data_IF_848878199082
#
_entry.id   IF_848878199082
#
_cell.length_a   1.000
_cell.length_b   1.000
_cell.length_c   1.000
_cell.angle_alpha   90.00
_cell.angle_beta   90.00
_cell.angle_gamma   90.00
#
_symmetry.space_group_name_H-M   'P 1'
#
loop_
_entity.id
_entity.type
_entity.pdbx_description
1 polymer ?
#
# COMPACT_ATOMS: atom_id res chain seq x y z
N UNK A 1 -20.27 90.16 -9.57
CA UNK A 1 -19.57 90.31 -8.73
C UNK A 1 -19.77 89.62 -7.65
N UNK A 2 -19.36 88.09 -7.22
CA UNK A 2 -18.60 87.35 -6.85
C UNK A 2 -17.72 87.72 -5.35
N UNK A 3 -17.97 86.81 -4.75
CA UNK A 3 -17.21 86.14 -3.50
C UNK A 3 -17.80 86.52 -1.84
N UNK A 4 -17.89 85.69 -1.13
CA UNK A 4 -17.36 84.37 -0.80
C UNK A 4 -17.99 83.41 0.18
N UNK A 5 -18.11 82.34 -0.10
CA UNK A 5 -18.34 81.27 0.72
C UNK A 5 -17.71 81.04 1.47
N UNK A 6 -17.51 81.11 2.78
CA UNK A 6 -17.25 80.84 3.90
C UNK A 6 -17.08 79.40 3.87
N UNK A 7 -16.24 78.79 3.94
CA UNK A 7 -15.45 77.17 4.24
C UNK A 7 -16.15 76.92 5.43
N UNK A 8 -16.57 76.04 6.00
CA UNK A 8 -16.81 75.82 7.17
C UNK A 8 -16.14 74.23 7.36
N UNK A 9 -14.76 74.40 7.53
CA UNK A 9 -13.90 73.04 7.70
C UNK A 9 -14.95 71.96 8.42
N UNK A 10 -15.21 71.09 7.94
CA UNK A 10 -15.65 69.79 8.87
C UNK A 10 -13.93 69.58 9.40
N UNK A 11 -14.92 69.95 10.94
CA UNK A 11 -13.58 68.78 11.47
C UNK A 11 -14.18 67.27 11.36
N UNK A 12 -12.88 66.49 10.76
CA UNK A 12 -13.93 65.33 10.49
C UNK A 12 -12.90 64.58 12.01
N UNK A 13 -14.28 64.15 12.81
CA UNK A 13 -14.20 63.64 14.07
C UNK A 13 -13.14 62.56 13.82
N UNK A 14 -11.94 62.45 14.37
CA UNK A 14 -10.73 60.92 14.32
C UNK A 14 -11.68 59.75 15.10
N UNK A 15 -11.97 59.15 13.73
CA UNK A 15 -12.53 57.35 14.02
C UNK A 15 -11.54 56.78 14.07
N UNK A 16 -10.97 56.57 15.44
CA UNK A 16 -9.44 55.80 15.76
C UNK A 16 -9.68 54.04 14.98
N UNK A 17 -8.48 53.90 14.42
CA UNK A 17 -8.96 52.17 13.27
C UNK A 17 -8.83 51.04 14.21
N UNK A 18 -10.30 49.93 13.94
CA UNK A 18 -10.27 48.89 14.64
C UNK A 18 -9.45 48.11 15.09
N UNK A 19 -9.11 48.34 17.11
CA UNK A 19 -8.06 47.24 16.88
C UNK A 19 -8.07 45.89 16.41
N UNK A 20 -6.58 45.44 15.94
CA UNK A 20 -6.70 44.04 15.76
C UNK A 20 -7.35 43.07 16.98
N UNK A 21 -7.93 41.86 17.04
CA UNK A 21 -7.97 40.59 17.82
C UNK A 21 -6.78 40.44 18.23
N UNK A 22 -5.75 40.61 18.24
CA UNK A 22 -4.83 40.12 18.63
C UNK A 22 -3.80 41.15 19.71
N UNK A 23 -4.35 42.64 19.46
CA UNK A 23 -4.13 43.63 20.10
C UNK A 23 -5.05 44.04 21.20
N UNK A 24 -6.17 43.92 20.83
CA UNK A 24 -7.29 43.62 21.83
C UNK A 24 -7.07 42.37 23.00
N UNK A 25 -6.89 40.94 22.66
CA UNK A 25 -5.95 40.41 23.67
C UNK A 25 -5.00 40.86 24.54
N UNK A 26 -4.25 41.41 23.77
CA UNK A 26 -3.16 41.76 24.55
C UNK A 26 -3.14 42.95 25.57
N UNK A 27 -4.04 43.61 25.03
CA UNK A 27 -4.79 44.80 25.97
C UNK A 27 -5.71 44.16 26.91
N UNK A 28 -6.73 43.08 26.80
CA UNK A 28 -7.36 42.45 27.49
C UNK A 28 -6.71 41.66 29.02
N UNK A 29 -5.36 41.34 28.36
CA UNK A 29 -4.34 40.27 29.34
C UNK A 29 -3.49 40.94 30.12
N UNK A 30 -3.24 42.34 29.35
CA UNK A 30 -2.38 43.81 30.47
C UNK A 30 -3.55 44.16 31.54
N UNK A 31 -4.53 44.47 31.34
CA UNK A 31 -5.65 44.44 32.30
C UNK A 31 -6.24 43.08 33.04
N UNK A 32 -5.98 42.35 32.69
CA UNK A 32 -6.16 41.11 33.70
C UNK A 32 -5.39 40.42 34.83
N UNK A 33 -4.18 40.86 33.84
CA UNK A 33 -2.84 40.55 34.95
C UNK A 33 -2.30 42.10 35.83
N UNK A 34 -3.08 42.78 35.51
CA UNK A 34 -2.54 44.22 36.09
C UNK A 34 -3.84 44.60 37.61
N UNK A 35 -4.02 44.02 38.42
CA UNK A 35 -4.82 44.26 39.54
C UNK A 35 -5.00 45.40 40.09
N UNK A 36 -4.94 46.57 40.15
CA UNK A 36 -4.77 47.95 41.02
C UNK A 36 -5.48 47.68 42.26
N UNK A 37 -7.12 47.05 42.20
CA UNK A 37 -7.85 47.42 43.06
C UNK A 37 -7.29 46.82 44.38
N UNK A 38 -6.53 45.60 44.71
CA UNK A 38 -5.90 45.79 46.03
C UNK A 38 -4.51 46.83 46.45
N UNK A 39 -4.15 47.53 45.36
CA UNK A 39 -3.13 48.67 45.43
C UNK A 39 -4.30 50.30 46.03
N UNK A 40 -5.20 50.32 45.19
CA UNK A 40 -6.63 51.25 45.53
C UNK A 40 -6.95 50.97 46.79
N UNK A 41 -7.24 49.46 47.22
CA UNK A 41 -7.49 49.78 48.93
C UNK A 41 -6.73 50.20 49.93
N UNK A 42 -5.51 49.40 49.49
CA UNK A 42 -4.45 50.34 50.61
C UNK A 42 -4.58 51.41 50.39
N UNK A 43 -4.18 52.44 49.54
CA UNK A 43 -4.31 53.70 49.09
C UNK A 43 -5.35 54.39 50.04
N UNK A 44 -6.59 53.58 49.98
CA UNK A 44 -7.72 54.39 50.26
C UNK A 44 -7.71 54.17 52.34
N UNK A 45 -7.14 53.48 52.43
CA UNK A 45 -7.02 52.80 53.83
C UNK A 45 -6.30 53.84 54.68
N UNK A 46 -4.51 54.09 54.09
CA UNK A 46 -3.91 55.23 54.24
C UNK A 46 -4.31 56.14 54.17
N UNK A 47 -5.13 56.89 53.48
CA UNK A 47 -5.74 58.26 53.43
C UNK A 47 -6.54 58.38 54.60
N UNK A 48 -7.62 57.21 55.18
CA UNK A 48 -8.24 56.94 55.90
C UNK A 48 -7.75 57.19 57.42
N UNK A 49 -6.75 56.44 57.36
CA UNK A 49 -5.44 56.78 58.82
C UNK A 49 -5.07 58.15 58.78
N UNK A 50 -4.33 58.55 57.33
CA UNK A 50 -3.72 59.85 57.97
C UNK A 50 -4.53 60.90 58.12
N UNK A 51 -5.98 61.06 57.58
CA UNK A 51 -6.74 62.17 57.51
C UNK A 51 -7.27 62.22 59.67
N UNK A 52 -7.13 60.80 60.41
CA UNK A 52 -7.55 61.13 61.58
C UNK A 52 -6.19 60.86 62.46
N UNK A 53 -4.81 60.31 62.46
CA UNK A 53 -4.00 60.63 62.88
C UNK A 53 -3.32 62.37 62.84
N UNK A 54 -3.64 62.94 61.45
CA UNK A 54 -3.17 64.29 61.22
C UNK A 54 -4.27 64.97 61.00
N UNK A 55 -5.22 65.51 61.94
CA UNK A 55 -5.97 66.84 62.26
C UNK A 55 -5.36 68.10 61.59
N UNK A 56 -5.73 68.93 60.61
CA UNK A 56 -5.22 70.35 60.36
C UNK A 56 -5.96 70.97 61.30
N UNK A 57 -5.19 71.30 62.67
CA UNK A 57 -4.89 72.87 63.30
C UNK A 57 -6.28 73.33 63.67
N UNK A 58 -7.39 72.87 63.76
CA UNK A 58 -8.56 73.69 64.30
C UNK A 58 -9.42 73.12 64.76
N UNK A 59 -9.72 73.06 66.23
CA UNK A 59 -10.24 72.11 67.45
C UNK A 59 -11.55 72.11 67.45
N UNK A 60 -12.38 71.19 66.62
CA UNK A 60 -13.64 70.79 67.10
C UNK A 60 -14.01 69.37 66.72
N UNK A 61 -13.27 68.61 67.76
CA UNK A 61 -13.92 67.35 68.22
C UNK A 61 -13.07 66.63 69.07
N UNK A 62 -13.64 65.56 70.38
CA UNK A 62 -12.93 64.89 71.13
C UNK A 62 -12.68 63.92 70.44
N UNK A 63 -11.88 63.68 69.96
CA UNK A 63 -11.01 62.50 68.97
C UNK A 63 -10.87 61.54 69.93
N UNK A 64 -11.86 60.06 70.07
CA UNK A 64 -11.44 58.92 70.88
C UNK A 64 -10.24 58.26 69.82
N UNK A 65 -9.18 58.06 71.46
CA UNK A 65 -7.93 57.68 70.89
C UNK A 65 -7.95 55.88 70.10
N UNK A 66 -9.43 55.51 70.44
CA UNK A 66 -9.67 54.14 69.48
C UNK A 66 -9.96 54.23 68.71
N UNK A 67 -10.51 55.67 68.01
CA UNK A 67 -11.14 55.29 66.76
C UNK A 67 -9.67 55.27 65.63
N UNK A 68 -8.09 55.92 65.91
CA UNK A 68 -7.14 56.41 65.39
C UNK A 68 -6.32 54.75 65.60
N UNK A 69 -6.56 54.24 66.61
CA UNK A 69 -6.40 52.59 66.58
C UNK A 69 -6.84 52.03 65.70
N UNK A 70 -7.88 52.01 65.47
CA UNK A 70 -9.19 51.36 64.67
C UNK A 70 -8.86 51.63 63.26
N UNK A 71 -8.54 52.70 62.96
CA UNK A 71 -8.11 53.00 61.58
C UNK A 71 -6.47 52.53 61.04
N UNK A 72 -5.81 52.73 61.94
CA UNK A 72 -4.19 51.99 62.04
C UNK A 72 -4.41 50.61 61.81
N UNK A 73 -5.27 49.72 62.59
CA UNK A 73 -4.91 48.37 62.66
C UNK A 73 -5.87 48.29 61.56
N UNK A 74 -6.61 48.76 60.71
CA UNK A 74 -7.50 48.23 59.51
C UNK A 74 -6.64 48.90 58.23
N UNK A 75 -5.74 49.96 58.29
CA UNK A 75 -4.81 49.92 57.20
C UNK A 75 -3.75 48.82 57.27
N UNK A 76 -3.02 48.33 58.23
CA UNK A 76 -2.06 47.36 58.95
C UNK A 76 -2.37 46.11 58.08
N UNK A 77 -4.11 46.00 58.36
CA UNK A 77 -4.61 44.22 57.39
C UNK A 77 -4.89 44.36 56.35
N UNK A 78 -4.67 45.40 55.61
CA UNK A 78 -4.79 45.66 54.55
C UNK A 78 -3.90 45.41 53.86
N UNK A 79 -2.29 46.21 54.03
CA UNK A 79 -1.30 46.09 53.74
C UNK A 79 -0.59 44.74 54.15
N UNK A 80 -0.91 44.02 55.11
CA UNK A 80 -0.34 42.52 54.40
C UNK A 80 -1.44 41.69 54.02
N UNK A 81 -2.65 42.14 53.58
CA UNK A 81 -3.35 41.00 52.87
C UNK A 81 -2.88 41.27 51.26
N UNK A 82 -2.52 42.52 50.84
CA UNK A 82 -1.90 43.22 49.36
C UNK A 82 -0.63 42.40 49.89
N UNK A 83 0.30 42.84 50.59
CA UNK A 83 1.68 41.89 50.13
C UNK A 83 1.42 40.24 50.35
N UNK A 84 0.64 39.47 51.10
CA UNK A 84 0.29 38.16 50.73
C UNK A 84 -0.33 38.26 49.38
N UNK A 85 -1.00 38.91 49.15
CA UNK A 85 -1.37 38.44 47.53
C UNK A 85 -0.47 38.84 46.71
N UNK A 86 0.81 39.75 46.99
CA UNK A 86 1.57 39.77 45.73
C UNK A 86 2.70 38.62 45.70
N UNK A 87 2.88 37.91 46.91
CA UNK A 87 3.60 37.02 47.23
C UNK A 87 2.88 35.65 46.74
N UNK A 88 1.58 35.30 46.56
CA UNK A 88 0.95 34.80 45.94
C UNK A 88 1.11 34.28 44.44
N UNK A 89 0.89 35.87 43.82
CA UNK A 89 0.78 36.43 42.42
C UNK A 89 2.36 35.93 42.06
N UNK A 90 3.16 36.12 42.68
CA UNK A 90 5.08 35.87 42.42
C UNK A 90 5.32 34.56 41.89
N UNK A 91 4.31 33.36 43.57
CA UNK A 91 4.41 31.83 43.38
C UNK A 91 3.50 31.48 41.92
N UNK A 92 2.62 31.82 41.53
CA UNK A 92 2.01 31.78 40.61
C UNK A 92 2.52 31.76 39.21
N UNK A 93 3.04 32.95 39.24
CA UNK A 93 3.78 33.26 37.76
C UNK A 93 5.25 32.04 37.79
N UNK A 94 5.50 31.93 39.03
CA UNK A 94 7.16 30.68 38.83
C UNK A 94 6.08 29.29 38.87
N UNK A 95 5.19 29.14 39.16
CA UNK A 95 4.45 27.69 38.62
C UNK A 95 4.19 27.61 37.14
N UNK A 96 3.51 28.92 36.41
CA UNK A 96 3.37 29.14 35.43
C UNK A 96 4.50 29.15 34.51
N UNK A 97 5.47 29.22 34.85
CA UNK A 97 7.01 29.22 34.26
C UNK A 97 7.43 27.87 34.05
N UNK A 98 7.30 27.00 35.73
CA UNK A 98 7.98 25.95 35.00
C UNK A 98 6.79 24.87 34.18
N UNK A 99 5.79 25.17 34.21
CA UNK A 99 4.92 24.55 33.64
C UNK A 99 5.15 24.75 31.73
N UNK A 100 5.27 26.30 31.83
CA UNK A 100 5.01 26.38 30.12
C UNK A 100 6.40 25.35 29.47
N UNK A 101 7.78 25.95 30.54
CA UNK A 101 9.08 24.91 30.46
C UNK A 101 8.87 23.45 29.91
N UNK A 102 7.94 22.53 31.50
CA UNK A 102 7.33 21.52 30.69
C UNK A 102 6.56 21.04 29.47
N UNK A 103 5.85 21.63 28.94
CA UNK A 103 5.23 21.78 28.13
C UNK A 103 5.94 21.83 26.77
N UNK A 104 7.03 22.87 27.44
CA UNK A 104 7.55 23.15 25.65
C UNK A 104 8.81 21.54 25.26
N UNK A 105 9.41 20.80 26.73
CA UNK A 105 9.93 19.59 26.48
C UNK A 105 9.13 18.89 26.01
N UNK A 106 7.55 18.73 26.55
CA UNK A 106 6.99 17.92 25.95
C UNK A 106 6.41 17.83 24.58
N UNK A 107 5.99 19.05 24.15
CA UNK A 107 6.41 19.70 22.77
C UNK A 107 7.45 18.70 21.56
N UNK A 108 8.58 19.14 22.22
CA UNK A 108 10.00 18.46 21.32
C UNK A 108 9.74 17.12 21.43
N UNK A 109 9.25 16.27 22.43
CA UNK A 109 9.30 15.04 22.55
C UNK A 109 8.23 14.57 21.32
N UNK A 110 7.41 15.18 21.55
CA UNK A 110 6.39 14.56 20.60
C UNK A 110 6.85 14.70 18.79
N UNK A 111 7.24 16.23 18.63
CA UNK A 111 8.02 16.56 17.32
C UNK A 111 8.65 15.36 17.00
N UNK A 112 9.36 14.64 17.92
CA UNK A 112 10.93 14.13 17.31
C UNK A 112 9.87 12.66 16.86
N UNK A 113 9.06 12.48 18.15
CA UNK A 113 8.38 10.76 17.88
C UNK A 113 7.67 11.04 16.24
N UNK A 114 6.82 12.25 16.43
CA UNK A 114 6.39 12.63 15.34
C UNK A 114 7.27 11.91 13.91
N UNK A 115 8.48 12.49 13.94
CA UNK A 115 9.50 12.66 12.87
C UNK A 115 9.87 11.33 13.04
N UNK A 116 10.17 10.41 13.84
CA UNK A 116 10.51 8.74 13.60
C UNK A 116 9.35 8.56 13.10
N UNK A 117 8.28 8.44 13.52
CA UNK A 117 6.94 7.58 12.40
C UNK A 117 6.96 7.95 10.93
N UNK A 118 7.25 9.37 10.57
CA UNK A 118 7.40 9.59 9.59
C UNK A 118 8.68 8.59 8.85
N UNK A 119 9.62 8.47 9.25
CA UNK A 119 11.09 7.73 8.45
C UNK A 119 10.58 6.11 8.67
N UNK A 120 10.02 5.96 9.82
CA UNK A 120 9.54 4.68 9.95
C UNK A 120 8.24 4.20 8.60
N UNK A 121 7.22 5.30 8.44
CA UNK A 121 6.52 4.83 7.52
C UNK A 121 7.14 5.15 5.87
N UNK A 122 7.62 6.03 5.78
CA UNK A 122 8.87 5.94 4.23
C UNK A 122 10.10 5.05 4.14
N UNK A 123 10.50 4.31 5.27
CA UNK A 123 11.04 2.85 5.37
C UNK A 123 10.14 1.48 4.80
N UNK A 124 8.98 1.57 5.34
CA UNK A 124 7.62 0.49 5.62
C UNK A 124 7.61 0.84 3.88
N UNK A 125 6.96 1.47 3.50
CA UNK A 125 6.60 2.34 2.13
C UNK A 125 7.70 1.26 1.10
N UNK A 126 8.89 1.66 0.93
CA UNK A 126 9.89 1.19 0.34
C UNK A 126 10.12 -0.41 0.36
N UNK A 127 10.28 -0.82 1.66
CA UNK A 127 9.93 -2.19 1.99
C UNK A 127 8.95 -2.93 1.06
N UNK A 128 7.71 -2.16 1.08
CA UNK A 128 6.48 -2.99 0.50
C UNK A 128 6.90 -2.79 -1.17
N UNK A 129 7.46 -1.61 -1.73
CA UNK A 129 7.33 -1.44 -2.89
C UNK A 129 8.54 -2.85 -3.30
N UNK A 130 9.84 -2.90 -3.08
CA UNK A 130 10.23 -4.55 -2.82
C UNK A 130 9.89 -5.77 -2.56
N UNK A 131 9.10 -5.65 -1.65
CA UNK A 131 8.52 -6.95 -1.52
C UNK A 131 7.58 -6.41 -3.20
N UNK A 132 6.80 -6.05 -3.31
CA UNK A 132 5.89 -6.02 -4.55
C UNK A 132 6.60 -6.05 -6.05
N UNK A 133 7.78 -5.88 -5.60
CA UNK A 133 8.55 -5.90 -7.19
C UNK A 133 8.93 -7.47 -7.25
N UNK A 134 9.80 -7.96 -5.67
CA UNK A 134 9.97 -9.75 -5.59
C UNK A 134 8.72 -10.41 -6.01
N UNK A 135 8.03 -10.27 -6.10
CA UNK A 135 6.22 -10.78 -5.90
C UNK A 135 6.32 -10.83 -7.16
N UNK A 136 6.61 -9.77 -7.98
CA UNK A 136 6.23 -9.77 -9.69
C UNK A 136 7.42 -10.41 -10.03
N UNK A 137 8.80 -10.42 -10.60
CA UNK A 137 9.74 -11.25 -10.53
C UNK A 137 9.63 -12.81 -10.31
N UNK A 138 9.14 -12.96 -9.28
CA UNK A 138 8.67 -14.53 -8.65
C UNK A 138 7.58 -14.82 -9.62
N UNK A 139 6.55 -14.40 -10.46
CA UNK A 139 5.53 -14.78 -10.80
C UNK A 139 5.80 -14.86 -12.39
N UNK A 140 6.89 -14.18 -12.48
CA UNK A 140 7.58 -14.33 -13.92
C UNK A 140 8.53 -15.20 -13.98
N UNK A 141 9.06 -15.89 -13.06
CA UNK A 141 9.69 -17.07 -12.70
C UNK A 141 8.74 -18.46 -12.84
N UNK A 142 8.06 -18.36 -12.32
CA UNK A 142 7.01 -19.51 -12.12
C UNK A 142 6.51 -18.91 -13.34
N UNK A 143 5.96 -18.43 -14.37
CA UNK A 143 5.31 -18.64 -15.55
C UNK A 143 6.50 -19.27 -16.74
N UNK A 144 7.71 -19.12 -16.15
CA UNK A 144 8.51 -19.67 -17.49
C UNK A 144 9.12 -21.15 -16.88
N UNK A 145 9.13 -21.37 -15.46
CA UNK A 145 9.18 -22.54 -14.97
C UNK A 145 7.99 -23.34 -15.11
N UNK A 146 7.11 -22.64 -15.93
CA UNK A 146 5.33 -23.57 -15.75
C UNK A 146 5.94 -24.28 -17.19
N UNK A 147 6.46 -22.93 -18.58
CA UNK A 147 6.72 -23.22 -19.97
C UNK A 147 7.83 -24.09 -20.30
N UNK A 148 8.86 -24.14 -19.06
CA UNK A 148 9.95 -25.23 -19.15
C UNK A 148 9.56 -26.61 -19.04
N UNK A 149 8.40 -26.69 -17.90
CA UNK A 149 8.07 -27.92 -17.49
C UNK A 149 7.10 -28.51 -18.64
N UNK A 150 6.55 -27.66 -19.33
CA UNK A 150 5.65 -28.25 -20.66
C UNK A 150 6.09 -28.96 -21.80
N UNK A 151 8.07 -28.84 -21.63
CA UNK A 151 8.98 -28.92 -22.29
C UNK A 151 9.26 -30.53 -22.50
N UNK A 152 10.07 -31.59 -23.16
CA UNK A 152 10.75 -32.94 -23.17
C UNK A 152 11.77 -32.34 -21.96
N UNK A 153 12.52 -33.38 -21.37
CA UNK A 153 13.88 -33.41 -20.47
C UNK A 153 15.03 -33.00 -21.58
N UNK A 154 15.77 -31.82 -21.46
CA UNK A 154 17.32 -32.32 -22.07
C UNK A 154 17.61 -33.72 -21.86
N UNK A 155 17.77 -34.37 -20.72
CA UNK A 155 18.27 -35.96 -21.32
C UNK A 155 17.28 -36.58 -21.94
N UNK A 156 16.24 -36.46 -22.14
CA UNK A 156 15.35 -37.33 -23.20
C UNK A 156 15.24 -36.95 -24.45
N UNK A 157 15.63 -35.26 -24.68
CA UNK A 157 15.94 -34.84 -26.18
C UNK A 157 17.09 -35.75 -26.42
N UNK A 158 18.33 -35.31 -25.28
CA UNK A 158 19.20 -36.25 -25.87
C UNK A 158 19.63 -37.11 -26.22
N UNK A 159 18.64 -38.53 -25.60
CA UNK A 159 18.53 -39.70 -26.05
C UNK A 159 18.06 -39.96 -27.20
N UNK A 160 16.90 -39.38 -27.66
CA UNK A 160 15.85 -38.96 -28.62
C UNK A 160 16.90 -38.98 -30.05
N UNK A 161 17.88 -37.93 -29.89
CA UNK A 161 18.91 -37.43 -30.85
C UNK A 161 19.88 -39.07 -30.78
N UNK A 162 20.42 -39.42 -29.63
CA UNK A 162 21.04 -40.20 -30.30
C UNK A 162 20.77 -41.67 -30.60
N UNK A 163 19.59 -41.90 -30.20
CA UNK A 163 18.49 -42.87 -31.39
C UNK A 163 18.48 -42.75 -32.70
N UNK A 164 18.38 -41.31 -33.06
CA UNK A 164 17.81 -41.07 -34.46
C UNK A 164 19.53 -40.74 -35.37
N UNK A 165 20.08 -40.82 -34.73
CA UNK A 165 21.82 -41.03 -35.06
C UNK A 165 22.97 -41.80 -35.20
N UNK A 166 22.21 -43.08 -34.22
CA UNK A 166 22.31 -44.23 -34.67
C UNK A 166 21.73 -45.36 -35.45
N UNK A 167 19.98 -44.65 -35.99
CA UNK A 167 19.10 -45.21 -37.41
C UNK A 167 19.85 -44.32 -38.02
N UNK A 168 20.28 -43.25 -38.17
CA UNK A 168 21.16 -42.70 -39.16
C UNK A 168 22.42 -43.78 -39.80
N UNK A 169 23.57 -43.94 -38.78
CA UNK A 169 24.35 -44.59 -38.95
C UNK A 169 23.77 -46.19 -39.38
N UNK A 170 22.60 -46.86 -38.87
CA UNK A 170 22.22 -47.67 -39.69
C UNK A 170 22.55 -47.87 -41.39
N UNK A 171 21.43 -46.81 -41.52
CA UNK A 171 20.78 -46.59 -42.82
C UNK A 171 21.37 -46.26 -44.14
N UNK A 172 22.75 -45.84 -43.47
CA UNK A 172 23.99 -45.77 -44.14
C UNK A 172 24.83 -46.75 -44.59
N UNK A 173 24.82 -47.54 -43.32
CA UNK A 173 25.62 -49.17 -43.77
C UNK A 173 25.22 -49.87 -44.62
N UNK A 174 24.00 -50.13 -44.30
CA UNK A 174 22.57 -50.42 -44.82
C UNK A 174 22.51 -50.40 -46.83
N UNK A 175 22.72 -48.91 -46.77
CA UNK A 175 22.25 -48.42 -48.32
C UNK A 175 23.88 -48.92 -48.86
N UNK A 176 25.15 -48.69 -48.46
CA UNK A 176 26.22 -48.72 -48.56
C UNK A 176 26.41 -50.24 -48.97
N UNK A 177 26.13 -51.81 -48.10
CA UNK A 177 26.08 -52.92 -48.33
C UNK A 177 25.04 -53.16 -49.63
N UNK A 178 24.05 -52.31 -49.56
CA UNK A 178 22.78 -52.70 -50.91
C UNK A 178 23.98 -52.15 -52.14
N UNK A 179 24.24 -51.26 -51.80
CA UNK A 179 25.05 -50.85 -52.98
C UNK A 179 26.50 -51.56 -53.21
N UNK A 180 27.34 -52.21 -52.71
CA UNK A 180 28.08 -53.08 -52.67
C UNK A 180 27.45 -54.57 -54.00
N UNK A 181 26.66 -54.86 -53.04
CA UNK A 181 25.44 -56.05 -53.68
C UNK A 181 25.01 -55.81 -55.06
N UNK A 182 24.37 -54.54 -55.31
CA UNK A 182 24.14 -54.42 -56.73
C UNK A 182 25.56 -53.79 -57.67
N UNK A 183 26.29 -53.63 -56.82
CA UNK A 183 27.54 -53.37 -58.38
C UNK A 183 27.98 -55.05 -58.21
N UNK A 184 28.21 -55.48 -57.22
CA UNK A 184 28.43 -57.02 -57.59
C UNK A 184 27.76 -57.96 -58.50
N UNK A 185 26.48 -57.77 -58.73
CA UNK A 185 25.37 -58.15 -59.41
C UNK A 185 25.16 -57.84 -60.75
N UNK A 186 25.46 -56.84 -60.87
CA UNK A 186 26.09 -55.76 -61.90
C UNK A 186 26.96 -56.04 -62.78
N UNK A 187 28.11 -56.75 -62.01
CA UNK A 187 29.63 -57.07 -62.61
C UNK A 187 29.24 -58.48 -63.10
N UNK A 188 28.97 -59.43 -62.33
CA UNK A 188 28.43 -60.66 -62.77
C UNK A 188 27.37 -60.73 -63.77
N UNK A 189 26.39 -59.94 -64.16
CA UNK A 189 25.39 -59.79 -65.45
C UNK A 189 26.48 -59.30 -66.42
N UNK A 190 27.06 -58.72 -66.54
CA UNK A 190 28.05 -58.04 -67.29
C UNK A 190 29.11 -59.38 -67.97
N UNK A 191 29.27 -59.79 -67.13
CA UNK A 191 30.44 -61.16 -66.88
C UNK A 191 29.30 -62.35 -67.95
N UNK A 192 27.91 -63.32 -67.57
CA UNK A 192 26.93 -63.36 -68.00
C UNK A 192 26.76 -62.64 -69.55
N UNK A 193 26.90 -61.58 -69.80
CA UNK A 193 26.30 -60.97 -71.00
C UNK A 193 27.50 -61.04 -72.21
N UNK A 194 28.88 -60.70 -71.16
CA UNK A 194 30.15 -61.02 -72.00
C UNK A 194 30.28 -62.80 -72.78
N UNK A 195 29.95 -63.51 -71.95
CA UNK A 195 29.92 -65.03 -72.37
C UNK A 195 29.01 -65.30 -73.03
N UNK A 196 27.63 -65.12 -73.11
CA UNK A 196 26.74 -64.86 -74.25
C UNK A 196 27.23 -64.48 -75.82
N UNK A 197 28.08 -63.61 -75.34
CA UNK A 197 28.58 -62.88 -76.57
C UNK A 197 29.61 -63.57 -77.60
N UNK A 198 30.43 -64.17 -76.88
CA UNK A 198 31.20 -65.18 -77.14
C UNK A 198 30.88 -65.82 -77.49
N UNK A 199 29.69 -66.91 -76.83
CA UNK A 199 28.77 -67.84 -77.09
C UNK A 199 28.13 -67.63 -78.63
N UNK A 200 27.76 -66.69 -78.99
CA UNK A 200 27.21 -66.54 -80.28
C UNK A 200 28.22 -66.11 -81.13
N UNK A 201 29.27 -65.74 -80.79
CA UNK A 201 30.50 -65.43 -82.09
C UNK A 201 30.84 -66.79 -82.04
N UNK A 202 30.88 -67.81 -81.67
CA UNK A 202 31.40 -68.96 -81.95
C UNK A 202 30.35 -69.79 -82.23
N UNK A 203 29.15 -69.63 -81.99
CA UNK A 203 27.96 -70.88 -82.56
C UNK A 203 27.80 -69.88 -83.81
N UNK A 204 28.39 -68.87 -84.40
CA UNK A 204 28.10 -68.31 -85.86
C UNK A 204 29.07 -69.28 -86.57
N UNK A 205 29.53 -70.02 -85.97
CA UNK A 205 30.77 -70.46 -86.72
C UNK A 205 30.19 -72.09 -87.30
N UNK A 206 29.32 -72.70 -86.78
CA UNK A 206 29.00 -74.37 -86.60
C UNK A 206 27.12 -74.06 -87.45
N UNK A 207 26.70 -72.78 -87.97
CA UNK A 207 25.80 -72.91 -88.65
C UNK A 207 25.90 -72.14 -90.00
N UNK A 208 26.22 -72.98 -90.96
CA UNK A 208 25.79 -72.41 -92.28
C UNK A 208 24.58 -73.24 -93.11
N UNK A 209 23.65 -72.81 -93.11
CA UNK A 209 22.75 -73.41 -94.32
C UNK A 209 22.11 -74.62 -93.81
N UNK A 210 20.43 -74.47 -93.18
CA UNK A 210 19.80 -74.50 -94.40
C UNK A 210 18.20 -73.77 -94.13
N UNK A 211 17.08 -73.37 -95.22
CA UNK A 211 15.80 -73.37 -95.47
C UNK A 211 15.06 -72.38 -95.13
N UNK A 212 15.14 -70.93 -95.87
CA UNK A 212 14.05 -70.35 -96.66
C UNK A 212 12.76 -70.79 -96.44
N UNK A 213 11.05 -70.85 -96.64
CA UNK A 213 10.42 -69.40 -96.51
C UNK A 213 8.89 -69.10 -95.90
N UNK A 214 8.46 -68.49 -95.10
CA UNK A 214 6.71 -68.59 -94.90
C UNK A 214 6.73 -66.95 -94.57
N UNK A 215 5.42 -67.18 -95.63
CA UNK A 215 4.13 -66.08 -95.89
C UNK A 215 3.92 -65.04 -94.97
N UNK A 216 3.44 -63.71 -96.04
CA UNK A 216 2.15 -63.17 -95.62
C UNK A 216 0.92 -63.69 -95.39
N UNK A 217 0.52 -62.66 -94.09
CA UNK A 217 -1.16 -62.76 -93.82
C UNK A 217 -1.44 -62.02 -93.20
N UNK A 218 -2.38 -60.68 -93.29
CA UNK A 218 -2.91 -59.59 -92.81
C UNK A 218 -4.44 -60.07 -92.28
N UNK A 219 -4.91 -58.93 -92.19
CA UNK A 219 -4.91 -58.77 -90.44
C UNK A 219 -6.25 -58.65 -89.77
N UNK A 220 -6.86 -58.88 -88.90
CA UNK A 220 -8.45 -58.71 -88.00
C UNK A 220 -8.21 -58.14 -86.53
N UNK A 221 -9.35 -56.89 -86.85
CA UNK A 221 -9.43 -56.25 -85.30
C UNK A 221 -10.61 -57.26 -84.93
N UNK A 222 -11.03 -56.72 -83.35
CA UNK A 222 -12.06 -57.16 -82.56
C UNK A 222 -11.41 -57.06 -80.79
N UNK A 223 -11.93 -55.82 -80.49
CA UNK A 223 -13.01 -55.57 -79.98
C UNK A 223 -13.70 -56.50 -79.08
N UNK A 224 -13.46 -56.52 -77.94
CA UNK A 224 -14.48 -57.05 -76.88
C UNK A 224 -14.46 -55.80 -75.60
N UNK A 225 -15.31 -54.88 -75.36
CA UNK A 225 -15.68 -54.39 -73.97
C UNK A 225 -16.02 -54.87 -72.99
N UNK A 226 -15.80 -54.30 -71.74
CA UNK A 226 -16.85 -54.02 -70.51
C UNK A 226 -15.90 -55.08 -69.51
N UNK A 227 -16.08 -55.34 -68.28
CA UNK A 227 -16.89 -54.54 -67.28
C UNK A 227 -15.89 -53.83 -66.28
N UNK A 228 -17.03 -53.00 -65.44
CA UNK A 228 -17.03 -52.43 -63.95
C UNK A 228 -16.40 -53.39 -62.60
N UNK A 229 -15.48 -52.74 -62.26
CA UNK A 229 -16.53 -52.34 -61.07
C UNK A 229 -15.49 -51.22 -59.87
N UNK A 230 -15.69 -49.92 -59.69
CA UNK A 230 -16.11 -49.33 -58.27
C UNK A 230 -14.79 -49.62 -57.50
N UNK A 231 -14.06 -48.79 -56.56
CA UNK A 231 -15.18 -47.30 -56.15
C UNK A 231 -13.87 -46.59 -55.57
N UNK A 232 -13.95 -45.67 -55.32
CA UNK A 232 -13.48 -44.79 -53.73
C UNK A 232 -12.46 -43.75 -53.65
N UNK A 233 -12.27 -42.44 -53.95
CA UNK A 233 -12.86 -41.25 -53.45
C UNK A 233 -11.05 -41.26 -52.54
N UNK A 234 -9.99 -40.15 -52.78
CA UNK A 234 -10.36 -38.35 -52.43
C UNK A 234 -9.50 -37.64 -53.09
N UNK A 235 -10.46 -37.08 -54.14
CA UNK A 235 -10.43 -35.61 -53.43
C UNK A 235 -9.26 -33.96 -53.60
N UNK A 236 -9.36 -33.42 -54.98
CA UNK A 236 -8.96 -32.43 -55.00
C UNK A 236 -8.97 -31.29 -53.78
N UNK A 237 -7.82 -30.19 -53.39
CA UNK A 237 -7.97 -28.82 -53.71
C UNK A 237 -6.64 -28.23 -54.23
N UNK A 238 -7.09 -27.15 -55.22
CA UNK A 238 -5.98 -26.49 -55.63
C UNK A 238 -5.63 -25.12 -55.40
N UNK A 239 -4.15 -24.68 -55.19
CA UNK A 239 -3.24 -23.83 -54.94
C UNK A 239 -3.37 -23.22 -56.24
N UNK A 240 -3.89 -22.04 -56.27
CA UNK A 240 -3.74 -20.57 -57.35
C UNK A 240 -3.35 -19.73 -56.72
N UNK A 241 -1.87 -19.27 -56.94
CA UNK A 241 -1.18 -18.63 -56.45
C UNK A 241 -1.19 -17.17 -57.67
N UNK A 242 -1.70 -16.06 -57.08
CA UNK A 242 -1.70 -14.39 -57.98
C UNK A 242 -0.75 -13.74 -57.19
N UNK A 243 0.52 -13.34 -58.18
CA UNK A 243 1.46 -12.05 -57.17
C UNK A 243 0.42 -10.74 -57.18
N UNK A 244 0.64 -10.11 -55.92
CA UNK A 244 1.49 -8.55 -56.32
C UNK A 244 1.74 -8.18 -54.73
N UNK A 245 2.52 -6.90 -55.32
CA UNK A 245 3.26 -6.56 -54.20
C UNK A 245 2.90 -4.93 -53.42
N UNK A 246 3.37 -4.96 -52.30
CA UNK A 246 3.69 -2.95 -52.42
C UNK A 246 4.75 -2.49 -51.77
N UNK A 247 5.48 -2.03 -52.57
CA UNK A 247 5.97 -0.39 -52.03
C UNK A 247 5.89 0.46 -51.16
N UNK A 248 6.56 1.42 -50.23
CA UNK A 248 6.63 2.81 -50.37
C UNK A 248 5.52 3.34 -49.99
N UNK A 249 6.09 4.07 -48.45
CA UNK A 249 6.14 5.61 -48.05
C UNK A 249 4.86 6.45 -47.83
N UNK A 250 4.79 6.48 -46.26
CA UNK A 250 4.53 8.09 -46.41
C UNK A 250 4.42 8.22 -45.16
N UNK A 251 4.93 9.42 -44.07
CA UNK A 251 4.23 10.32 -43.07
C UNK A 251 4.23 11.09 -43.70
N UNK A 252 3.32 12.50 -43.38
CA UNK A 252 3.15 13.12 -41.20
C UNK A 252 2.76 13.90 -41.18
N UNK A 253 2.50 14.37 -39.77
CA UNK A 253 1.78 15.45 -38.82
C UNK A 253 0.41 15.69 -38.58
N UNK A 254 0.21 16.34 -36.85
CA UNK A 254 -0.42 16.89 -36.92
C UNK A 254 -1.49 16.45 -35.70
N UNK A 255 -1.08 16.83 -34.53
CA UNK A 255 -1.38 18.34 -33.54
C UNK A 255 -2.96 18.25 -33.19
N UNK A 256 -3.34 18.05 -32.15
CA UNK A 256 -4.39 18.95 -31.05
C UNK A 256 -5.18 18.09 -30.77
N UNK A 257 -5.33 17.66 -29.21
CA UNK A 257 -6.11 19.02 -28.66
C UNK A 257 -7.18 18.89 -28.34
N UNK A 258 -7.70 18.79 -26.73
CA UNK A 258 -9.44 18.45 -26.26
C UNK A 258 -10.11 17.32 -26.57
N UNK A 259 -10.93 17.01 -25.96
CA UNK A 259 -11.52 17.97 -24.14
C UNK A 259 -12.67 17.26 -23.93
N UNK A 260 -12.64 16.65 -22.21
CA UNK A 260 -14.23 16.39 -21.90
C UNK A 260 -14.53 14.82 -21.94
N UNK A 261 -14.81 14.01 -20.99
CA UNK A 261 -15.89 14.27 -20.07
C UNK A 261 -17.23 13.51 -20.46
N UNK A 262 -17.53 12.55 -19.42
CA UNK A 262 -18.73 11.84 -19.68
C UNK A 262 -19.01 10.49 -20.74
N UNK A 263 -19.03 9.02 -20.16
CA UNK A 263 -19.94 8.49 -19.22
C UNK A 263 -20.33 7.49 -19.89
N UNK A 264 -20.50 6.46 -18.84
CA UNK A 264 -21.84 5.32 -19.27
C UNK A 264 -21.31 4.03 -20.05
N UNK A 265 -20.77 3.15 -19.31
CA UNK A 265 -21.84 1.93 -19.27
C UNK A 265 -21.52 1.15 -20.63
N UNK A 266 -21.13 0.17 -20.60
CA UNK A 266 -21.31 -1.16 -21.45
C UNK A 266 -20.75 -2.50 -20.40
N UNK A 267 -21.26 -3.29 -19.84
CA UNK A 267 -20.67 -5.00 -19.75
C UNK A 267 -20.94 -5.45 -21.07
N UNK A 268 -19.66 -6.03 -21.70
CA UNK A 268 -19.81 -7.04 -22.52
C UNK A 268 -19.57 -8.52 -22.16
N UNK A 269 -20.39 -9.10 -21.89
CA UNK A 269 -20.94 -10.53 -21.43
C UNK A 269 -20.24 -11.53 -22.45
N UNK A 270 -19.52 -12.92 -22.34
CA UNK A 270 -19.22 -13.38 -22.43
C UNK A 270 -19.55 -14.48 -22.49
N UNK A 271 -20.09 -15.37 -23.81
CA UNK A 271 -21.09 -16.56 -23.63
C UNK A 271 -19.87 -18.05 -23.47
N UNK A 272 -20.05 -18.40 -21.75
CA UNK A 272 -19.51 -19.68 -21.95
C UNK A 272 -20.32 -20.78 -21.20
N UNK A 273 -20.40 -21.38 -22.32
CA UNK A 273 -20.81 -22.81 -22.30
C UNK A 273 -21.83 -23.71 -21.41
N UNK A 274 -22.89 -24.22 -21.81
CA UNK A 274 -23.62 -25.15 -21.23
C UNK A 274 -22.71 -26.59 -20.94
N UNK A 275 -22.78 -26.30 -19.70
CA UNK A 275 -22.24 -27.62 -18.90
C UNK A 275 -23.51 -28.14 -17.44
N UNK A 276 -24.03 -29.15 -18.23
CA UNK A 276 -24.77 -30.53 -17.82
C UNK A 276 -24.43 -30.29 -16.14
N UNK A 277 -25.13 -29.58 -14.92
CA UNK A 277 -25.01 -30.02 -13.85
C UNK A 277 -26.15 -30.88 -13.32
N UNK A 278 -26.04 -31.45 -12.45
CA UNK A 278 -27.20 -32.73 -12.00
C UNK A 278 -28.25 -32.31 -11.55
N UNK A 279 -29.29 -32.34 -12.10
CA UNK A 279 -30.58 -32.13 -11.73
C UNK A 279 -31.33 -32.55 -10.60
N UNK A 280 -30.47 -33.08 -9.40
CA UNK A 280 -30.56 -33.58 -8.23
C UNK A 280 -30.12 -32.69 -7.35
N UNK A 281 -29.06 -31.89 -7.68
CA UNK A 281 -28.79 -31.16 -6.32
C UNK A 281 -29.76 -30.01 -6.11
N UNK A 282 -29.92 -29.89 -4.26
CA UNK A 282 -30.92 -29.30 -3.98
C UNK A 282 -30.66 -27.86 -3.80
N UNK A 283 -31.48 -26.73 -4.19
CA UNK A 283 -30.97 -25.26 -4.36
C UNK A 283 -31.14 -24.91 -2.78
N UNK A 284 -29.28 -24.29 -2.59
CA UNK A 284 -29.25 -23.97 -0.91
C UNK A 284 -30.13 -22.60 -0.52
N UNK A 285 -30.27 -22.89 0.69
CA UNK A 285 -31.74 -21.45 1.49
C UNK A 285 -30.65 -21.09 2.14
N UNK A 286 -30.18 -20.20 2.88
CA UNK A 286 -29.77 -19.90 4.04
C UNK A 286 -30.85 -19.08 4.56
N UNK A 287 -31.02 -20.14 5.78
CA UNK A 287 -32.26 -19.82 7.11
C UNK A 287 -31.74 -18.68 7.52
N UNK A 288 -31.98 -17.75 8.12
CA UNK A 288 -31.92 -17.30 9.45
C UNK A 288 -32.45 -17.62 10.70
N UNK A 289 -31.62 -18.13 11.20
CA UNK A 289 -31.94 -18.18 12.92
C UNK A 289 -30.74 -18.97 14.05
N UNK A 290 -31.08 -18.49 14.95
CA UNK A 290 -29.84 -18.45 16.41
C UNK A 290 -30.07 -20.21 16.78
N UNK A 291 -29.10 -20.61 16.79
CA UNK A 291 -29.01 -20.85 18.82
C UNK A 291 -27.74 -22.04 18.88
N UNK A 292 -27.21 -21.39 19.68
CA UNK A 292 -26.14 -22.85 21.06
C UNK A 292 -26.10 -24.02 20.09
N UNK A 293 -24.86 -24.07 20.93
CA UNK A 293 -24.18 -25.54 21.71
C UNK A 293 -22.64 -25.25 21.73
N UNK A 294 -22.18 -25.17 22.96
CA UNK A 294 -21.22 -25.42 24.13
C UNK A 294 -20.12 -26.20 23.28
N UNK A 295 -19.22 -26.46 24.11
CA UNK A 295 -18.21 -26.86 24.58
C UNK A 295 -17.06 -26.50 25.14
N UNK A 296 -16.36 -26.75 26.40
CA UNK A 296 -15.45 -26.37 27.74
C UNK A 296 -13.97 -26.23 27.22
N UNK A 297 -13.27 -25.60 27.27
CA UNK A 297 -11.87 -25.35 27.94
C UNK A 297 -11.47 -24.61 28.88
N UNK A 298 -10.22 -24.57 29.87
CA UNK A 298 -9.87 -24.57 30.65
C UNK A 298 -9.19 -23.28 31.31
N UNK A 299 -9.42 -22.68 32.69
CA UNK A 299 -8.29 -21.85 33.28
C UNK A 299 -7.42 -21.62 32.68
N UNK A 300 -7.20 -19.94 32.46
CA UNK A 300 -6.21 -19.17 32.89
C UNK A 300 -6.23 -17.74 33.00
N UNK A 301 -5.90 -17.20 34.07
CA UNK A 301 -6.40 -15.60 34.34
C UNK A 301 -5.09 -14.64 33.27
N UNK A 302 -5.72 -13.71 32.73
CA UNK A 302 -5.15 -11.91 33.43
C UNK A 302 -5.44 -11.22 32.40
N UNK A 303 -6.20 -10.20 33.16
CA UNK A 303 -7.31 -8.93 32.48
C UNK A 303 -6.38 -8.06 31.83
N UNK A 304 -6.64 -7.48 30.71
CA UNK A 304 -6.63 -6.07 30.00
C UNK A 304 -8.07 -5.81 29.42
N UNK A 305 -8.68 -4.56 29.67
CA UNK A 305 -9.64 -3.76 29.28
C UNK A 305 -9.06 -3.57 27.91
N UNK A 306 -10.29 -3.83 27.13
CA UNK A 306 -10.70 -3.22 25.77
C UNK A 306 -11.42 -1.76 25.75
N UNK A 307 -10.84 -0.54 25.10
CA UNK A 307 -11.64 0.46 25.21
C UNK A 307 -12.74 0.54 23.80
N UNK A 308 -13.73 0.94 23.87
CA UNK A 308 -14.75 1.50 22.39
C UNK A 308 -14.36 2.60 21.94
N UNK A 309 -14.15 2.49 20.79
CA UNK A 309 -14.69 4.01 19.74
C UNK A 309 -16.39 4.07 19.62
N UNK A 310 -16.14 5.75 20.24
CA UNK A 310 -17.81 5.89 19.92
C UNK A 310 -17.30 7.32 19.40
N UNK A 311 -17.64 7.59 18.09
CA UNK A 311 -18.42 8.88 17.23
C UNK A 311 -18.55 10.38 18.43
N UNK A 312 -17.96 11.11 17.56
CA UNK A 312 -18.13 12.55 17.55
C UNK A 312 -19.72 12.60 17.41
N UNK A 313 -20.50 13.81 17.75
CA UNK A 313 -21.35 14.96 17.44
C UNK A 313 -21.48 16.21 18.44
N UNK A 314 -21.26 17.09 17.26
CA UNK A 314 -21.40 18.39 17.49
C UNK A 314 -21.92 18.84 18.66
N UNK A 315 -21.32 20.37 18.90
CA UNK A 315 -21.84 21.26 19.67
C UNK A 315 -23.70 21.78 19.83
N UNK A 316 -23.80 21.77 21.08
CA UNK A 316 -25.21 23.06 21.90
C UNK A 316 -25.31 22.66 23.46
N UNK A 317 -25.10 24.04 24.34
CA UNK A 317 -25.61 23.64 25.36
C UNK A 317 -25.75 22.98 26.56
N UNK A 318 -24.81 23.81 27.56
CA UNK A 318 -24.34 23.18 28.56
C UNK A 318 -24.77 24.37 29.56
N UNK A 319 -26.67 23.28 29.67
CA UNK A 319 -27.35 24.14 30.82
C UNK A 319 -27.22 23.71 31.85
N UNK A 320 -27.16 25.27 33.20
CA UNK A 320 -26.75 24.89 34.48
C UNK A 320 -27.53 24.30 35.35
N UNK A 321 -27.65 22.91 35.43
CA UNK A 321 -28.36 22.41 36.64
C UNK A 321 -27.59 22.45 37.96
N UNK A 322 -28.49 23.73 38.80
CA UNK A 322 -28.40 23.43 40.30
C UNK A 322 -28.17 21.73 41.10
N UNK A 323 -27.08 22.12 41.87
CA UNK A 323 -26.71 21.17 42.83
C UNK A 323 -27.24 21.32 43.98
N UNK A 324 -28.47 20.87 44.04
CA UNK A 324 -29.13 20.58 45.24
C UNK A 324 -28.45 20.45 47.34
N UNK A 325 -28.17 21.15 48.06
CA UNK A 325 -27.46 20.98 49.22
C UNK A 325 -28.10 19.48 50.01
N UNK A 326 -27.79 18.85 50.28
CA UNK A 326 -27.53 18.02 51.59
C UNK A 326 -26.20 18.04 52.22
N UNK A 327 -26.37 18.44 53.56
CA UNK A 327 -25.87 18.06 54.59
C UNK A 327 -25.40 16.99 55.74
N UNK A 328 -24.33 16.95 56.47
CA UNK A 328 -23.45 15.95 56.88
C UNK A 328 -24.15 14.53 57.93
N UNK A 329 -22.97 13.85 57.85
CA UNK A 329 -23.13 13.36 58.85
C UNK A 329 -22.19 12.32 59.05
N UNK A 330 -21.09 13.21 60.27
CA UNK A 330 -20.15 12.52 61.23
C UNK A 330 -19.92 10.96 61.57
N UNK A 331 -18.14 10.91 61.41
CA UNK A 331 -17.46 10.72 63.28
C UNK A 331 -16.27 9.88 62.02
N UNK A 332 -15.42 10.40 62.68
CA UNK A 332 -14.05 9.98 62.82
C UNK A 332 -13.81 9.84 64.43
N UNK A 333 -12.21 9.12 65.22
CA UNK A 333 -10.83 8.74 64.13
C UNK A 333 -10.40 7.39 64.41
N UNK A 334 -8.47 8.07 64.28
CA UNK A 334 -7.87 6.92 64.57
C UNK A 334 -7.39 5.84 64.17
N UNK A 335 -6.02 5.63 63.26
CA UNK A 335 -4.46 5.82 63.74
C UNK A 335 -3.76 5.87 62.47
N UNK A 336 -2.96 6.65 62.36
CA UNK A 336 -0.96 6.78 62.66
C UNK A 336 -0.27 6.02 61.32
N UNK A 337 -0.43 6.53 60.22
CA UNK A 337 1.65 7.04 59.78
C UNK A 337 2.77 6.03 60.44
N UNK A 338 2.99 5.51 58.79
CA UNK A 338 4.89 5.40 58.91
C UNK A 338 4.98 4.80 57.51
N UNK A 339 5.53 5.72 56.06
CA UNK A 339 6.94 6.21 56.63
C UNK A 339 8.12 5.36 56.60
N UNK A 340 8.88 5.24 55.46
CA UNK A 340 10.44 4.93 55.15
C UNK A 340 10.27 3.52 54.22
N UNK A 341 11.07 4.02 52.79
CA UNK A 341 12.16 4.69 52.35
C UNK A 341 13.26 3.08 52.48
N UNK A 342 13.94 2.91 51.53
CA UNK A 342 15.49 2.04 51.10
C UNK A 342 15.49 0.66 50.97
N UNK A 343 16.03 0.46 49.80
CA UNK A 343 17.04 -0.68 49.56
C UNK A 343 16.04 -1.34 48.26
N UNK A 344 16.61 -0.66 46.99
CA UNK A 344 18.00 -1.14 46.38
C UNK A 344 18.60 -2.74 45.88
N UNK A 345 19.22 -2.78 44.90
CA UNK A 345 19.50 -3.99 43.99
C UNK A 345 19.02 -5.16 43.21
N UNK A 346 19.26 -5.03 41.87
CA UNK A 346 18.66 -6.14 40.79
C UNK A 346 19.25 -5.59 39.68
N UNK A 347 20.63 -5.31 39.76
CA UNK A 347 21.55 -5.53 38.25
C UNK A 347 21.17 -7.06 38.11
N UNK A 348 20.64 -7.28 36.59
CA UNK A 348 21.26 -8.31 36.13
C UNK A 348 21.65 -8.40 34.53
N UNK A 349 22.96 -8.44 34.53
CA UNK A 349 23.64 -8.11 33.22
C UNK A 349 23.17 -8.97 32.44
N UNK A 350 23.91 -8.66 30.81
CA UNK A 350 23.33 -9.61 29.87
C UNK A 350 24.93 -10.46 29.64
N UNK A 351 24.92 -11.36 29.25
CA UNK A 351 25.99 -12.64 28.57
C UNK A 351 25.48 -13.35 27.53
N UNK A 352 25.69 -12.71 26.18
CA UNK A 352 25.88 -13.12 25.12
C UNK A 352 26.65 -14.16 25.01
N UNK A 353 25.98 -15.17 23.97
CA UNK A 353 26.16 -16.34 23.57
C UNK A 353 26.52 -16.40 22.08
N UNK A 354 27.50 -17.12 22.01
CA UNK A 354 28.63 -17.15 20.36
C UNK A 354 27.44 -17.80 19.10
N UNK A 355 27.85 -16.81 18.12
CA UNK A 355 27.63 -17.48 16.57
C UNK A 355 28.67 -18.83 16.57
N UNK A 356 28.10 -19.87 15.78
CA UNK A 356 28.88 -20.95 15.66
C UNK A 356 29.06 -21.01 14.47
N UNK A 357 30.37 -21.10 13.71
CA UNK A 357 30.94 -21.22 12.19
C UNK A 357 30.42 -22.79 11.97
N UNK A 358 30.41 -22.83 10.54
CA UNK A 358 30.00 -23.69 9.77
C UNK A 358 31.48 -24.24 9.55
N UNK A 359 31.47 -26.15 8.90
CA UNK A 359 32.73 -26.52 8.65
C UNK A 359 33.31 -26.37 7.49
N UNK A 360 34.63 -26.40 7.40
CA UNK A 360 35.56 -26.79 6.10
C UNK A 360 35.72 -28.26 6.07
N UNK A 361 35.02 -29.07 5.42
CA UNK A 361 35.62 -30.18 4.42
C UNK A 361 34.85 -30.71 3.53
#
# INVERSE_FOLDING_TARGET
>A
MAGSTADRAAEKAYVPPPLTVQQEDAIIHSRITNDEKGLRRVTKKFHSYASVAYTPVVPLSPLTPSSVDDAREAFLLELASFQLSLKKSFMVCEAEARQVEEYQRERERIADEHSRLKDQIEELKAALEQAQLERKQKIEYDVIAEKVNSLPSRDELEQSIQSLENDMAAIRAEHENQNRTLQAQKAALDTVIQDIHTLRLMGKQDATEDATPAPETQPAEEDVEMDATASVLTREESGELKEDAPSSSRHPSGASGKNAEDGQESEEDVPLAKTVLNPAARSFVPSTSKSRTNTPMMSAARSTSSLPTTKIPDEDDIEMGEIGEEEPKDVRPVSRKAREEELEEGEATDESSELSEPPDD
#
